data_IF_174664517344
#
_entry.id   IF_174664517344
#
_cell.length_a   1.000
_cell.length_b   1.000
_cell.length_c   1.000
_cell.angle_alpha   90.00
_cell.angle_beta   90.00
_cell.angle_gamma   90.00
#
_symmetry.space_group_name_H-M   'P 1'
#
loop_
_entity.id
_entity.type
_entity.pdbx_description
1 polymer ?
#
# COMPACT_ATOMS: atom_id res chain seq x y z
N UNK A 1 12.49 -9.82 5.81
CA UNK A 1 11.45 -9.03 6.14
C UNK A 1 10.34 -9.87 6.87
N UNK A 2 9.95 -11.24 6.16
CA UNK A 2 9.03 -11.72 6.93
C UNK A 2 9.19 -12.68 7.72
N UNK A 3 10.75 -13.25 7.99
CA UNK A 3 11.29 -14.03 8.94
C UNK A 3 11.39 -13.11 10.60
N UNK A 4 11.75 -11.26 10.35
CA UNK A 4 11.65 -10.14 10.94
C UNK A 4 10.30 -10.56 11.70
N UNK A 5 9.55 -10.09 10.85
CA UNK A 5 7.83 -10.05 11.81
C UNK A 5 7.13 -11.28 11.78
N UNK A 6 7.33 -12.45 11.78
CA UNK A 6 7.35 -13.62 12.46
C UNK A 6 7.86 -13.66 13.88
N UNK A 7 9.01 -13.36 13.80
CA UNK A 7 10.09 -13.19 15.14
C UNK A 7 9.39 -12.20 16.16
N UNK A 8 9.00 -11.00 15.27
CA UNK A 8 8.11 -10.11 16.29
C UNK A 8 6.39 -9.84 16.75
N UNK A 9 5.80 -11.32 15.66
CA UNK A 9 4.70 -11.74 16.18
C UNK A 9 4.60 -12.95 17.14
N UNK A 10 5.71 -13.64 17.24
CA UNK A 10 6.17 -14.47 18.33
C UNK A 10 6.44 -13.87 19.76
N UNK A 11 7.55 -12.78 19.34
CA UNK A 11 7.36 -11.85 20.86
C UNK A 11 6.41 -11.33 21.55
N UNK A 12 5.39 -10.56 21.07
CA UNK A 12 4.62 -10.27 21.35
C UNK A 12 3.04 -11.01 21.29
N UNK A 13 3.31 -12.12 21.30
CA UNK A 13 2.22 -13.32 21.49
C UNK A 13 1.61 -13.12 22.38
N UNK A 14 0.19 -12.83 22.44
CA UNK A 14 -1.20 -12.52 23.27
C UNK A 14 -1.40 -11.06 23.55
N UNK A 15 -0.53 -10.16 22.50
CA UNK A 15 -1.05 -8.67 22.94
C UNK A 15 -2.21 -8.54 21.00
N UNK A 16 -2.76 -7.26 21.23
CA UNK A 16 -3.45 -6.89 19.65
C UNK A 16 -3.04 -6.33 19.02
N UNK A 17 -1.98 -7.14 18.13
CA UNK A 17 -1.29 -6.42 17.07
C UNK A 17 -1.66 -5.87 15.74
N UNK A 18 -1.06 -5.30 15.62
CA UNK A 18 -1.55 -4.07 13.40
C UNK A 18 -0.45 -4.37 12.94
N UNK A 19 0.15 -4.35 11.57
CA UNK A 19 1.25 -4.60 10.79
C UNK A 19 1.09 -3.32 10.16
N UNK A 20 1.58 -2.36 9.94
CA UNK A 20 1.73 -1.06 9.12
C UNK A 20 2.55 -0.99 7.92
N UNK A 21 2.69 -0.97 7.03
CA UNK A 21 3.70 -1.17 5.87
C UNK A 21 3.71 0.21 4.86
N UNK A 22 5.06 0.74 5.39
CA UNK A 22 4.54 2.15 4.72
C UNK A 22 6.05 2.71 3.55
N UNK A 23 5.71 3.26 2.32
CA UNK A 23 7.11 3.73 1.80
C UNK A 23 6.69 4.75 0.29
N UNK A 24 7.57 5.23 0.24
CA UNK A 24 7.73 5.72 -1.19
C UNK A 24 7.86 5.56 -2.18
N UNK A 25 7.63 6.42 -3.33
CA UNK A 25 7.98 6.31 -4.62
C UNK A 25 7.86 4.52 -5.22
N UNK A 26 8.98 3.89 -5.48
CA UNK A 26 9.12 2.17 -5.79
C UNK A 26 8.88 1.85 -5.04
N UNK A 27 9.30 2.50 -3.74
CA UNK A 27 9.40 1.41 -2.54
C UNK A 27 7.59 1.33 -2.03
N UNK A 28 6.67 2.31 -2.32
CA UNK A 28 5.39 1.91 -2.46
C UNK A 28 5.03 0.93 -2.97
N UNK A 29 5.30 0.49 -4.17
CA UNK A 29 5.17 -0.35 -4.91
C UNK A 29 5.17 -2.15 -4.25
N UNK A 30 6.82 -1.72 -3.22
CA UNK A 30 7.20 -2.97 -2.73
C UNK A 30 6.54 -2.96 -1.09
N UNK A 31 5.88 -2.03 -1.24
CA UNK A 31 5.14 -2.07 0.12
C UNK A 31 4.13 -2.94 -0.19
N UNK A 32 3.28 -2.51 -0.72
CA UNK A 32 1.78 -2.94 -1.80
C UNK A 32 2.02 -4.70 -1.65
N UNK A 33 3.35 -5.14 -2.28
CA UNK A 33 3.96 -7.07 -2.34
C UNK A 33 4.30 -7.59 -1.14
N UNK A 34 4.83 -6.17 -0.29
CA UNK A 34 5.33 -7.73 1.43
C UNK A 34 4.21 -7.48 2.16
N UNK A 35 2.23 -6.37 1.88
CA UNK A 35 1.31 -6.53 2.81
C UNK A 35 0.69 -7.77 2.10
N UNK A 36 0.85 -8.00 0.36
CA UNK A 36 0.07 -9.20 0.07
C UNK A 36 1.11 -10.33 0.45
N UNK A 37 2.30 -10.50 0.64
CA UNK A 37 3.08 -11.91 1.35
C UNK A 37 2.65 -12.01 2.95
N UNK A 38 2.74 -10.96 3.54
CA UNK A 38 2.30 -10.70 4.79
C UNK A 38 0.83 -11.39 5.13
N UNK A 39 0.00 -11.33 4.41
CA UNK A 39 -1.23 -11.74 4.43
C UNK A 39 -1.13 -12.73 4.23
N UNK A 40 -0.13 -13.67 3.73
CA UNK A 40 -0.22 -15.12 3.71
C UNK A 40 1.06 -15.95 4.41
N UNK A 41 1.26 -15.44 4.75
CA UNK A 41 2.72 -15.89 5.96
C UNK A 41 2.69 -17.03 6.84
N UNK A 42 1.25 -16.48 7.36
CA UNK A 42 0.76 -17.45 8.93
C UNK A 42 -0.74 -17.67 8.83
N UNK A 43 -1.18 -18.72 9.28
CA UNK A 43 -2.38 -18.92 9.90
C UNK A 43 -3.43 -17.51 10.62
N UNK A 44 -2.69 -17.34 11.19
CA UNK A 44 -3.26 -16.03 12.16
C UNK A 44 -2.53 -14.86 12.25
N UNK A 45 -2.69 -13.54 10.74
CA UNK A 45 -1.93 -12.88 10.82
C UNK A 45 -2.85 -11.62 11.21
N UNK A 46 -1.86 -10.59 11.73
CA UNK A 46 -2.74 -9.39 12.54
C UNK A 46 -3.18 -8.68 11.53
N UNK A 47 -4.29 -7.57 11.02
CA UNK A 47 -4.40 -6.36 10.90
C UNK A 47 -3.52 -5.78 9.86
N UNK A 48 -3.25 -6.01 8.66
CA UNK A 48 -2.63 -5.11 7.48
C UNK A 48 -2.88 -4.20 7.21
N UNK A 49 -2.27 -3.30 7.20
CA UNK A 49 -2.37 -1.34 6.69
C UNK A 49 -1.41 -1.34 5.52
N UNK A 50 -1.66 -0.71 4.55
CA UNK A 50 -0.62 -0.57 3.44
C UNK A 50 -0.85 1.08 3.21
N UNK A 51 0.30 1.70 3.54
CA UNK A 51 0.33 3.48 2.96
C UNK A 51 1.84 3.53 2.34
N UNK A 52 0.56 3.95 0.80
CA UNK A 52 1.98 3.91 -0.41
C UNK A 52 2.01 5.61 -0.38
N UNK A 53 3.14 6.54 -1.03
CA UNK A 53 3.13 7.46 -1.09
C UNK A 53 3.64 7.83 -2.39
N UNK A 54 3.35 8.10 -3.60
CA UNK A 54 4.00 8.55 -5.01
C UNK A 54 4.25 7.28 -5.37
N UNK A 55 3.51 6.28 -5.38
CA UNK A 55 4.26 4.88 -6.10
C UNK A 55 3.52 5.15 -6.94
N UNK A 56 3.91 4.30 -8.15
CA UNK A 56 3.12 3.23 -9.02
C UNK A 56 2.36 2.67 -9.03
N UNK A 57 0.81 2.70 -10.26
CA UNK A 57 -0.09 1.51 -10.29
C UNK A 57 0.72 -0.14 -9.93
N UNK A 58 0.34 -0.78 -9.49
CA UNK A 58 0.79 -2.48 -8.76
C UNK A 58 -0.38 -3.67 -8.68
N UNK A 59 -0.20 -4.08 -9.81
CA UNK A 59 -0.94 -5.67 -9.88
C UNK A 59 -1.97 -5.37 -11.08
N UNK A 60 -2.56 -6.56 -10.91
CA UNK A 60 -3.61 -7.04 -12.00
C UNK A 60 -5.01 -7.20 -11.18
N UNK A 61 -6.18 -7.18 -12.25
CA UNK A 61 -7.63 -8.10 -11.09
C UNK A 61 -7.33 -8.87 -10.24
N UNK A 62 -6.77 -10.25 -10.47
CA UNK A 62 -6.62 -11.19 -9.63
C UNK A 62 -6.04 -10.31 -8.50
N UNK A 63 -5.04 -9.63 -8.55
CA UNK A 63 -3.71 -9.25 -7.30
C UNK A 63 -5.23 -8.32 -6.49
N UNK A 64 -5.68 -7.63 -7.29
CA UNK A 64 -6.71 -6.72 -6.12
C UNK A 64 -7.74 -7.31 -5.74
N UNK A 65 -8.18 -8.48 -6.40
CA UNK A 65 -9.32 -9.47 -5.42
C UNK A 65 -8.33 -10.54 -4.23
N UNK A 66 -6.85 -10.94 -4.30
CA UNK A 66 -6.56 -11.24 -3.70
C UNK A 66 -6.23 -10.62 -2.25
N UNK A 67 -5.85 -9.14 -2.29
CA UNK A 67 -5.68 -8.04 -1.43
C UNK A 67 -6.84 -8.43 -0.66
N UNK A 68 -7.75 -7.94 -1.48
CA UNK A 68 -9.00 -7.49 -0.71
C UNK A 68 -9.80 -8.71 0.13
N UNK A 69 -9.52 -9.87 -0.54
CA UNK A 69 -10.10 -11.50 0.13
C UNK A 69 -9.18 -11.60 1.53
N UNK A 70 -7.90 -11.06 1.50
CA UNK A 70 -6.98 -11.46 2.74
C UNK A 70 -7.39 -9.98 3.47
N UNK A 71 -8.40 -9.37 3.25
CA UNK A 71 -8.96 -8.08 4.19
C UNK A 71 -7.40 -6.97 4.37
N UNK A 72 -6.35 -6.74 3.57
CA UNK A 72 -5.38 -6.26 3.45
C UNK A 72 -5.91 -4.29 2.90
N UNK A 73 -5.97 -3.78 3.95
CA UNK A 73 -6.52 -2.55 4.20
C UNK A 73 -4.74 -1.27 3.33
N UNK A 74 -5.50 -1.00 1.99
CA UNK A 74 -4.84 0.21 1.29
C UNK A 74 -4.72 1.63 1.03
N UNK A 75 -3.85 2.13 1.84
CA UNK A 75 -4.12 3.67 0.78
C UNK A 75 -3.25 4.19 0.33
N UNK A 76 -3.65 5.53 -1.16
CA UNK A 76 -2.43 5.22 -1.80
C UNK A 76 -2.64 6.96 -2.11
N UNK A 77 -1.92 7.30 -1.35
CA UNK A 77 -1.34 8.97 -1.13
C UNK A 77 -0.25 9.28 -2.58
N UNK A 78 -1.24 10.24 -3.26
CA UNK A 78 -0.71 10.00 -4.87
C UNK A 78 -0.76 12.23 -4.60
N UNK A 79 -0.01 12.62 -5.23
CA UNK A 79 0.77 13.71 -5.45
C UNK A 79 -0.27 13.93 -7.00
N UNK A 80 -1.11 14.61 -7.35
CA UNK A 80 -1.97 15.00 -8.66
C UNK A 80 -0.23 15.63 -9.38
N UNK A 81 0.24 16.38 -9.10
CA UNK A 81 1.84 16.34 -10.22
C UNK A 81 2.63 15.58 -10.60
N UNK A 82 2.52 14.56 -10.01
CA UNK A 82 3.14 13.64 -10.29
C UNK A 82 3.26 12.23 -11.00
N UNK A 83 4.03 12.71 -11.95
CA UNK A 83 3.71 11.53 -13.17
C UNK A 83 3.98 10.29 -12.97
N UNK A 84 4.82 9.55 -11.93
CA UNK A 84 5.07 8.10 -11.23
C UNK A 84 3.55 7.76 -11.07
N UNK A 85 3.27 8.37 -10.35
CA UNK A 85 1.98 8.11 -9.93
C UNK A 85 0.51 7.29 -11.12
N UNK A 86 0.88 8.37 -12.03
CA UNK A 86 0.03 7.27 -13.35
C UNK A 86 0.82 6.95 -14.01
N UNK A 87 2.12 5.83 -13.99
CA UNK A 87 2.18 4.62 -15.06
C UNK A 87 2.01 3.40 -14.19
N UNK A 88 1.73 2.49 -14.67
CA UNK A 88 2.05 2.22 -16.65
C UNK A 88 0.51 2.93 -17.25
N UNK A 89 -0.25 3.72 -16.98
CA UNK A 89 -1.34 3.94 -17.46
C UNK A 89 -0.98 4.77 -18.91
N UNK A 90 0.17 5.04 -18.70
CA UNK A 90 0.14 6.18 -20.07
C UNK A 90 1.17 5.26 -20.75
N UNK A 91 1.56 4.50 -21.06
CA UNK A 91 2.74 3.92 -21.82
C UNK A 91 2.15 2.26 -22.77
N UNK A 92 1.19 1.61 -21.25
CA UNK A 92 0.86 0.42 -21.31
C UNK A 92 -0.74 0.74 -20.93
N UNK A 93 -1.92 0.08 -22.10
CA UNK A 93 -3.08 -0.35 -21.84
C UNK A 93 -3.52 -0.78 -20.89
N UNK A 94 -3.04 -0.91 -19.59
CA UNK A 94 -3.37 -1.23 -18.44
C UNK A 94 -4.85 -1.38 -17.97
N UNK A 95 -6.20 -1.79 -17.96
CA UNK A 95 -7.23 -1.91 -17.81
C UNK A 95 -7.71 -0.92 -16.39
N UNK A 96 -8.77 0.18 -16.14
CA UNK A 96 -9.13 0.89 -15.48
C UNK A 96 -9.58 0.09 -13.96
N UNK A 97 -9.82 -1.03 -14.16
CA UNK A 97 -10.73 -1.75 -13.25
C UNK A 97 -9.70 -2.57 -12.01
N UNK A 98 -8.59 -2.06 -12.14
CA UNK A 98 -7.14 -2.79 -11.21
C UNK A 98 -7.37 -1.85 -9.72
N UNK A 99 -8.02 -1.16 -8.97
CA UNK A 99 -7.70 -0.45 -8.12
C UNK A 99 -8.34 -1.40 -6.45
N UNK A 100 -7.01 -1.57 -5.91
CA UNK A 100 -6.95 -2.08 -4.81
C UNK A 100 -7.14 -1.26 -3.65
N UNK A 101 -7.04 0.06 -3.96
CA UNK A 101 -6.99 1.13 -3.01
C UNK A 101 -7.84 2.37 -2.66
N UNK A 102 -8.11 2.54 -1.60
CA UNK A 102 -8.95 4.41 -1.54
C UNK A 102 -7.25 5.24 -2.12
N UNK A 103 -7.55 5.97 -2.65
CA UNK A 103 -6.93 6.84 -3.26
C UNK A 103 -7.39 8.06 -2.93
N UNK A 104 -6.37 8.73 -2.08
CA UNK A 104 -6.51 10.13 -1.50
C UNK A 104 -5.28 10.80 -2.21
N UNK A 105 -6.16 11.91 -2.98
CA UNK A 105 -5.20 12.81 -3.57
C UNK A 105 -4.69 13.87 -2.69
N UNK A 106 -3.39 14.62 -2.67
CA UNK A 106 -3.19 15.54 -2.11
C UNK A 106 -2.58 16.94 -2.97
N UNK A 107 -2.72 17.90 -3.05
CA UNK A 107 -2.33 19.30 -3.88
C UNK A 107 -1.50 19.96 -2.50
N UNK A 108 -0.34 19.89 -3.20
CA UNK A 108 1.05 20.73 -2.68
C UNK A 108 0.73 21.66 -2.78
N UNK A 109 -0.04 22.37 -3.27
CA UNK A 109 0.16 23.91 -3.41
C UNK A 109 -1.28 24.29 -1.87
N UNK A 110 -2.25 23.70 -1.63
CA UNK A 110 -3.02 23.52 0.12
C UNK A 110 -2.03 23.45 1.19
N UNK A 111 -1.09 22.63 0.86
CA UNK A 111 0.14 22.21 2.18
C UNK A 111 0.53 23.47 2.33
N UNK A 112 1.33 24.02 1.28
CA UNK A 112 2.15 25.83 1.54
C UNK A 112 1.38 26.53 1.88
N UNK A 113 -0.05 26.76 1.08
CA UNK A 113 -0.59 27.74 1.96
C UNK A 113 -0.69 27.31 3.44
N UNK A 114 -1.32 26.33 3.88
CA UNK A 114 -1.68 25.73 5.33
C UNK A 114 -0.23 26.02 6.35
N UNK A 115 0.43 26.01 6.08
CA UNK A 115 2.02 25.97 6.46
C UNK A 115 2.58 27.30 6.59
N UNK A 116 2.22 28.43 6.08
CA UNK A 116 2.43 29.97 6.19
C UNK A 116 1.13 30.93 6.50
N UNK A 117 0.15 30.31 7.49
CA UNK A 117 -0.83 31.09 8.14
C UNK A 117 -0.71 30.20 9.63
#
# INVERSE_FOLDING_TARGET
VIEEVKRRMELYEGETLSITVTRHSLGAALALLVGDELSTCASHVPPIAVFSFGGPRVGNRGFANRINKNKVKVLRIVNNQDVITRVPDVLCHINKNTHVSCVIYWYAEDAIKRLRD
#
